data_IF_975935555802
#
_entry.id   IF_975935555802
#
_cell.length_a   1.000
_cell.length_b   1.000
_cell.length_c   1.000
_cell.angle_alpha   90.00
_cell.angle_beta   90.00
_cell.angle_gamma   90.00
#
_symmetry.space_group_name_H-M   'P 1'
#
loop_
_entity.id
_entity.type
_entity.pdbx_description
1 polymer ?
#
# COMPACT_ATOMS: atom_id res chain seq x y z
N UNK A 1 6.93 59.39 -46.14
CA UNK A 1 7.76 58.19 -45.23
C UNK A 1 7.16 58.27 -43.22
N UNK A 2 7.52 58.64 -42.97
CA UNK A 2 7.24 59.46 -41.29
C UNK A 2 5.82 58.95 -40.92
N UNK A 3 5.26 58.85 -41.07
CA UNK A 3 3.72 58.09 -40.70
C UNK A 3 3.66 56.84 -40.73
N UNK A 4 4.55 56.23 -41.38
CA UNK A 4 4.65 54.76 -41.79
C UNK A 4 5.66 54.15 -40.39
N UNK A 5 6.31 55.29 -40.37
CA UNK A 5 7.81 54.26 -39.37
C UNK A 5 7.11 54.67 -37.69
N UNK A 6 6.52 55.79 -37.72
CA UNK A 6 5.15 55.34 -36.40
C UNK A 6 4.47 54.34 -36.29
N UNK A 7 4.01 54.24 -36.99
CA UNK A 7 2.71 52.36 -37.62
C UNK A 7 3.82 51.76 -36.55
N UNK A 8 4.81 51.27 -37.57
CA UNK A 8 6.05 50.25 -37.28
C UNK A 8 6.52 50.21 -36.28
N UNK A 9 7.13 51.65 -35.10
CA UNK A 9 7.09 51.47 -34.09
C UNK A 9 6.31 50.79 -33.23
N UNK A 10 5.28 51.24 -33.43
CA UNK A 10 3.73 51.08 -31.95
C UNK A 10 3.80 49.69 -32.59
N UNK A 11 3.99 48.80 -33.56
CA UNK A 11 3.45 47.77 -33.84
C UNK A 11 4.94 46.87 -33.19
N UNK A 12 6.28 47.11 -33.59
CA UNK A 12 7.36 46.93 -32.43
C UNK A 12 7.06 47.19 -30.76
N UNK A 13 6.36 48.28 -30.71
CA UNK A 13 5.93 48.47 -29.03
C UNK A 13 5.43 47.50 -28.35
N UNK A 14 3.99 47.49 -29.14
CA UNK A 14 2.92 46.71 -29.14
C UNK A 14 3.39 44.76 -29.10
N UNK A 15 4.35 44.35 -30.05
CA UNK A 15 4.64 42.92 -29.85
C UNK A 15 5.64 42.64 -28.65
N UNK A 16 6.52 43.72 -28.36
CA UNK A 16 7.99 43.71 -27.58
C UNK A 16 7.37 43.65 -26.52
N UNK A 17 5.68 44.50 -26.12
CA UNK A 17 5.55 44.41 -24.76
C UNK A 17 4.36 43.44 -24.47
N UNK A 18 4.02 42.33 -25.32
CA UNK A 18 3.62 41.27 -25.40
C UNK A 18 4.42 39.97 -25.28
N UNK A 19 5.47 40.16 -25.96
CA UNK A 19 6.30 38.97 -26.00
C UNK A 19 7.46 39.07 -24.53
N UNK A 20 7.55 40.51 -23.72
CA UNK A 20 7.96 40.21 -22.47
C UNK A 20 7.17 39.88 -21.25
N UNK A 21 5.14 40.36 -21.77
CA UNK A 21 4.18 39.67 -21.01
C UNK A 21 4.04 38.23 -20.77
N UNK A 22 4.64 37.68 -21.48
CA UNK A 22 4.80 36.02 -21.61
C UNK A 22 5.95 35.30 -21.55
N UNK A 23 7.07 36.33 -21.05
CA UNK A 23 8.11 35.31 -20.83
C UNK A 23 8.96 35.59 -19.41
N UNK A 24 8.14 36.32 -18.51
CA UNK A 24 8.33 36.53 -17.29
C UNK A 24 6.66 36.65 -16.02
N UNK A 25 6.10 35.39 -16.37
CA UNK A 25 5.27 34.33 -15.63
C UNK A 25 5.97 34.53 -14.02
N UNK A 26 5.79 34.87 -13.03
CA UNK A 26 6.55 34.43 -11.86
C UNK A 26 5.31 33.42 -11.13
N UNK A 27 5.73 32.77 -11.06
CA UNK A 27 5.04 31.24 -10.17
C UNK A 27 3.63 32.11 -9.51
N UNK A 28 2.39 31.72 -9.56
CA UNK A 28 1.52 32.77 -8.99
C UNK A 28 1.96 32.13 -7.29
N UNK A 29 2.26 32.88 -6.57
CA UNK A 29 2.30 32.93 -5.07
C UNK A 29 1.47 33.09 -4.30
N UNK A 30 0.27 31.80 -3.89
CA UNK A 30 -0.28 32.03 -2.91
C UNK A 30 -0.49 31.72 -1.45
N UNK A 31 -1.13 32.40 -0.27
CA UNK A 31 -1.23 31.58 0.92
C UNK A 31 -1.94 30.06 0.95
N UNK A 32 -0.84 29.77 2.08
CA UNK A 32 -1.67 27.98 2.20
C UNK A 32 -3.20 28.18 2.75
N UNK A 33 -3.69 29.33 3.42
CA UNK A 33 -5.51 29.72 3.02
C UNK A 33 -5.99 30.00 2.33
N UNK A 34 -5.41 31.06 1.34
CA UNK A 34 -6.29 31.15 -0.01
C UNK A 34 -6.29 29.91 -0.51
N UNK A 35 -5.53 28.77 -0.54
CA UNK A 35 -5.53 27.76 -1.53
C UNK A 35 -6.71 26.71 -1.20
N UNK A 36 -6.74 26.91 0.15
CA UNK A 36 -7.60 25.94 0.97
C UNK A 36 -9.20 26.72 1.31
N UNK A 37 -9.05 28.30 1.26
CA UNK A 37 -10.61 28.69 0.85
C UNK A 37 -11.17 28.59 -0.74
N UNK A 38 -9.99 28.87 -1.82
CA UNK A 38 -10.67 28.51 -3.28
C UNK A 38 -10.99 27.04 -2.94
N UNK A 39 -10.09 26.51 -2.69
CA UNK A 39 -10.50 24.67 -2.65
C UNK A 39 -12.18 24.37 -2.13
N UNK A 40 -12.31 24.94 -1.25
CA UNK A 40 -13.58 24.90 0.01
C UNK A 40 -14.85 25.75 -0.51
N UNK A 41 -14.35 26.92 -1.77
CA UNK A 41 -15.92 27.73 -2.45
C UNK A 41 -16.03 27.75 -3.66
N UNK A 42 -14.87 26.91 -3.92
CA UNK A 42 -14.92 26.15 -5.77
C UNK A 42 -16.44 25.33 -5.91
N UNK A 43 -17.47 25.86 -6.99
CA UNK A 43 -18.00 25.34 -7.56
C UNK A 43 -18.29 24.41 -8.46
N UNK A 44 -16.37 23.94 -9.18
CA UNK A 44 -15.99 23.47 -10.38
C UNK A 44 -16.39 22.13 -9.94
N UNK A 45 -16.48 21.06 -10.72
CA UNK A 45 -16.31 19.53 -10.85
C UNK A 45 -14.41 19.22 -10.53
N UNK A 46 -13.50 19.83 -11.02
CA UNK A 46 -12.50 19.67 -10.94
C UNK A 46 -11.71 20.86 -10.44
N UNK A 47 -10.97 20.97 -9.07
CA UNK A 47 -9.92 22.38 -9.20
C UNK A 47 -8.34 21.83 -9.82
N UNK A 48 -7.94 22.57 -10.83
CA UNK A 48 -6.71 22.30 -10.56
C UNK A 48 -5.71 23.41 -10.67
N UNK A 49 -4.98 22.87 -9.14
CA UNK A 49 -3.76 24.32 -9.01
C UNK A 49 -2.61 23.95 -9.67
N UNK A 50 -2.02 24.47 -10.68
CA UNK A 50 -0.64 24.23 -11.78
C UNK A 50 0.04 25.66 -11.94
N UNK A 51 1.38 24.81 -10.89
CA UNK A 51 2.85 26.11 -11.45
C UNK A 51 2.79 27.12 -10.47
N UNK A 52 1.47 26.71 -9.39
CA UNK A 52 1.87 27.75 -8.57
C UNK A 52 2.77 27.46 -7.33
N UNK A 53 3.03 28.50 -6.27
CA UNK A 53 3.50 28.28 -5.32
C UNK A 53 2.74 28.90 -4.06
N UNK A 54 2.73 28.40 -3.07
CA UNK A 54 2.08 27.91 -1.67
C UNK A 54 3.02 28.39 -0.44
N UNK A 55 2.37 29.56 -0.08
CA UNK A 55 3.55 29.89 0.92
C UNK A 55 2.86 29.81 2.41
N UNK A 56 3.48 28.92 3.62
CA UNK A 56 3.07 28.17 5.00
C UNK A 56 3.31 28.52 6.06
N UNK A 57 2.85 30.18 6.29
CA UNK A 57 2.84 30.59 7.57
C UNK A 57 2.53 30.09 8.85
N UNK A 58 2.93 29.97 9.73
CA UNK A 58 1.95 29.50 11.38
C UNK A 58 0.90 29.82 11.48
N UNK A 59 0.20 31.04 11.26
CA UNK A 59 -1.18 31.64 11.63
C UNK A 59 -1.79 30.60 10.21
N UNK A 60 -1.89 30.55 9.10
CA UNK A 60 -2.47 29.63 7.84
C UNK A 60 -2.88 28.50 8.51
N UNK A 61 -1.77 27.81 9.14
CA UNK A 61 -1.78 26.81 9.51
C UNK A 61 -3.65 26.81 10.74
N UNK A 62 -3.49 27.66 11.66
CA UNK A 62 -4.76 27.24 12.64
C UNK A 62 -5.64 28.14 11.36
N UNK A 63 -5.55 29.40 10.72
CA UNK A 63 -6.87 29.50 9.45
C UNK A 63 -7.42 28.00 8.79
N UNK A 64 -6.77 27.67 8.26
CA UNK A 64 -7.06 25.99 7.57
C UNK A 64 -7.86 25.18 8.18
N UNK A 65 -7.23 24.92 9.54
CA UNK A 65 -8.05 24.17 10.29
C UNK A 65 -9.53 24.41 11.10
N UNK A 66 -9.22 26.26 11.26
CA UNK A 66 -10.79 26.70 11.43
C UNK A 66 -11.76 27.02 10.15
N UNK A 67 -11.05 26.45 8.75
CA UNK A 67 -11.71 26.49 7.53
C UNK A 67 -12.50 24.87 7.32
N UNK A 68 -11.32 23.96 7.85
CA UNK A 68 -12.06 22.49 7.38
C UNK A 68 -12.66 22.39 8.08
N UNK A 69 -12.79 22.70 9.63
CA UNK A 69 -13.51 22.15 10.63
C UNK A 69 -15.17 22.55 10.64
N UNK A 70 -14.93 23.76 9.74
CA UNK A 70 -16.47 24.30 9.38
C UNK A 70 -17.05 23.81 7.70
N UNK A 71 -16.14 22.88 7.35
CA UNK A 71 -16.63 22.79 5.86
C UNK A 71 -15.41 21.37 5.95
N UNK A 72 -16.04 19.82 6.39
CA UNK A 72 -15.41 18.97 6.32
C UNK A 72 -15.83 18.16 5.23
N UNK A 73 -16.48 18.49 4.32
CA UNK A 73 -16.73 18.28 2.86
C UNK A 73 -16.15 19.11 1.71
N UNK A 74 -15.56 17.99 0.93
CA UNK A 74 -14.76 18.82 -0.71
C UNK A 74 -14.99 18.07 -1.56
N UNK A 75 -15.77 18.78 -2.46
CA UNK A 75 -16.32 18.86 -3.68
C UNK A 75 -15.99 18.93 -4.67
N UNK A 76 -14.71 19.28 -5.36
CA UNK A 76 -14.22 19.14 -6.34
C UNK A 76 -13.08 18.31 -6.64
N UNK A 77 -13.17 17.59 -7.26
CA UNK A 77 -11.74 16.56 -7.61
C UNK A 77 -10.31 17.54 -7.93
N UNK A 78 -9.76 17.47 -6.71
CA UNK A 78 -8.00 18.22 -6.76
C UNK A 78 -7.56 17.54 -7.51
N UNK A 79 -6.68 18.11 -8.23
CA UNK A 79 -5.75 17.89 -9.01
C UNK A 79 -4.04 19.10 -9.05
N UNK A 80 -3.50 18.82 -8.26
CA UNK A 80 -2.32 19.81 -7.86
C UNK A 80 -0.93 19.27 -9.22
N UNK A 81 -0.88 20.13 -9.44
CA UNK A 81 0.48 19.82 -10.46
C UNK A 81 1.15 20.85 -10.83
N UNK A 82 3.28 19.97 -10.33
CA UNK A 82 3.90 21.13 -10.28
C UNK A 82 4.18 22.57 -9.28
N UNK A 83 3.13 22.24 -8.10
CA UNK A 83 3.13 23.21 -6.94
C UNK A 83 4.20 23.08 -6.35
N UNK A 84 4.87 23.78 -5.49
CA UNK A 84 5.80 24.71 -4.60
C UNK A 84 5.29 25.02 -3.56
N UNK A 85 5.46 24.71 -2.07
CA UNK A 85 5.66 25.21 -0.73
C UNK A 85 6.65 25.49 0.11
N UNK A 86 6.80 27.07 0.54
CA UNK A 86 7.54 27.89 0.80
C UNK A 86 7.45 28.19 2.60
N UNK A 87 7.81 27.04 3.59
CA UNK A 87 7.70 27.42 4.63
C UNK A 87 8.48 28.55 5.14
N UNK A 88 7.83 29.64 6.14
CA UNK A 88 8.44 31.18 6.25
C UNK A 88 8.62 30.81 8.21
N UNK A 89 8.49 29.94 9.08
CA UNK A 89 9.29 29.24 10.24
C UNK A 89 9.55 28.19 10.51
N UNK A 90 10.55 28.48 11.09
CA UNK A 90 11.32 26.90 11.32
C UNK A 90 10.71 26.31 12.83
N UNK A 91 9.25 25.83 12.94
CA UNK A 91 9.05 26.04 13.68
C UNK A 91 8.14 24.20 13.81
N UNK A 92 8.76 23.33 14.01
CA UNK A 92 8.30 22.14 15.09
C UNK A 92 7.50 20.96 14.54
N UNK A 93 7.56 19.76 14.19
CA UNK A 93 6.81 19.02 13.83
C UNK A 93 5.33 19.17 13.82
N UNK A 94 4.53 17.73 13.09
CA UNK A 94 3.47 17.52 13.30
C UNK A 94 3.74 15.87 13.06
N UNK A 95 2.00 14.98 13.15
CA UNK A 95 2.07 13.64 13.04
C UNK A 95 0.93 12.66 12.01
N UNK A 96 1.33 11.74 11.72
CA UNK A 96 0.90 10.53 11.30
C UNK A 96 0.04 10.34 10.10
N UNK A 97 -0.61 9.95 9.50
CA UNK A 97 -1.52 8.95 8.23
C UNK A 97 -1.90 8.59 7.05
N UNK A 98 -2.54 8.64 5.83
CA UNK A 98 -2.57 8.50 4.78
C UNK A 98 -3.79 8.28 4.05
N UNK A 99 -5.01 9.19 2.08
CA UNK A 99 -5.16 10.28 0.46
C UNK A 99 -5.77 11.50 0.90
N UNK A 100 -5.02 12.58 -0.07
CA UNK A 100 -5.75 13.63 -0.34
C UNK A 100 -5.23 13.70 -1.63
N UNK A 101 -5.08 14.28 -2.86
CA UNK A 101 -4.53 14.07 -4.34
C UNK A 101 -3.98 15.84 -4.42
N UNK A 102 -2.46 15.62 -4.44
CA UNK A 102 -1.12 16.46 -4.43
C UNK A 102 0.18 16.33 -5.99
N UNK A 103 0.59 17.38 -6.30
CA UNK A 103 2.05 17.40 -6.56
C UNK A 103 2.93 18.52 -5.88
N UNK A 104 3.76 17.71 -5.29
CA UNK A 104 4.92 18.94 -4.89
C UNK A 104 6.09 19.42 -5.80
N UNK A 105 6.69 20.22 -5.03
CA UNK A 105 8.23 20.27 -5.72
C UNK A 105 9.08 21.43 -4.17
N UNK A 106 9.92 19.95 -4.24
CA UNK A 106 10.55 20.56 -2.48
C UNK A 106 10.27 20.99 -1.38
N UNK A 107 10.06 19.98 -0.48
CA UNK A 107 9.44 20.21 1.14
C UNK A 107 10.04 18.97 1.73
N UNK A 108 10.76 19.91 3.20
CA UNK A 108 10.27 18.56 3.47
C UNK A 108 9.21 17.85 4.21
N UNK A 109 9.35 16.27 4.69
CA UNK A 109 9.33 15.43 4.37
C UNK A 109 7.95 14.67 4.15
N UNK A 110 6.71 15.31 4.69
CA UNK A 110 5.41 14.61 4.97
C UNK A 110 4.02 15.29 4.85
N UNK A 111 3.30 15.12 4.21
CA UNK A 111 2.05 16.25 3.74
C UNK A 111 0.44 15.60 5.11
N UNK A 112 -0.08 16.08 5.61
CA UNK A 112 -1.01 15.59 6.55
C UNK A 112 -2.39 16.12 6.70
N UNK A 113 -3.67 15.80 6.91
CA UNK A 113 -5.17 15.95 6.41
C UNK A 113 -6.33 15.22 7.55
N UNK A 114 -6.40 15.66 8.21
CA UNK A 114 -7.35 15.22 9.13
C UNK A 114 -8.70 14.90 8.84
N UNK A 115 -9.64 14.50 8.98
CA UNK A 115 -11.09 14.56 9.05
C UNK A 115 -12.01 15.06 7.69
N UNK A 116 -11.68 14.54 6.43
CA UNK A 116 -11.97 14.96 5.59
C UNK A 116 -12.36 13.89 4.64
N UNK A 117 -14.27 14.43 4.18
CA UNK A 117 -14.71 14.06 3.31
C UNK A 117 -14.64 14.02 1.83
N UNK A 118 -14.30 13.31 1.29
CA UNK A 118 -14.01 14.04 -0.70
C UNK A 118 -15.21 13.12 -1.92
N UNK A 119 -15.87 13.84 -2.16
CA UNK A 119 -16.82 13.05 -2.79
C UNK A 119 -16.90 12.79 -4.40
N UNK A 120 -15.53 12.85 -4.66
CA UNK A 120 -14.64 12.74 -5.72
C UNK A 120 -13.67 12.21 -6.15
N UNK A 121 -13.24 11.82 -7.11
CA UNK A 121 -11.47 10.98 -7.35
C UNK A 121 -10.73 12.57 -7.36
N UNK A 122 -9.40 11.71 -6.00
CA UNK A 122 -8.08 12.30 -6.08
C UNK A 122 -7.58 11.47 -7.15
N UNK A 123 -6.09 12.33 -7.21
CA UNK A 123 -4.76 11.99 -7.84
C UNK A 123 -3.16 12.39 -7.66
N UNK A 124 -3.07 12.47 -6.51
CA UNK A 124 -1.51 12.59 -6.51
C UNK A 124 -0.39 12.00 -7.48
N UNK A 125 0.99 13.58 -8.03
CA UNK A 125 1.74 13.05 -8.78
C UNK A 125 2.57 13.54 -7.67
N UNK A 126 3.63 12.73 -7.30
CA UNK A 126 4.12 13.33 -6.25
C UNK A 126 6.05 13.06 -7.34
N UNK A 127 6.43 14.93 -7.29
CA UNK A 127 7.63 15.32 -8.33
C UNK A 127 8.57 15.23 -6.99
N UNK A 128 8.96 14.03 -6.70
CA UNK A 128 10.28 13.78 -5.20
C UNK A 128 10.51 14.42 -4.79
N UNK A 129 9.47 14.61 -3.86
CA UNK A 129 9.52 16.14 -2.96
C UNK A 129 8.17 15.60 -1.81
N UNK A 130 7.49 15.14 -1.70
CA UNK A 130 7.46 14.59 -0.25
C UNK A 130 7.89 13.11 -0.24
N UNK A 131 7.77 12.60 1.27
CA UNK A 131 8.77 11.25 1.12
C UNK A 131 7.21 10.32 1.96
N UNK A 132 6.62 11.06 2.99
CA UNK A 132 5.66 10.31 3.66
C UNK A 132 4.20 11.59 3.21
N UNK A 133 2.94 10.69 3.03
CA UNK A 133 1.84 11.13 2.94
C UNK A 133 0.61 10.79 3.77
N UNK A 134 -0.28 11.58 4.07
CA UNK A 134 -1.14 11.32 5.20
C UNK A 134 -2.64 12.12 5.30
N UNK A 135 -3.44 11.27 6.22
CA UNK A 135 -4.80 11.28 6.27
C UNK A 135 -5.57 10.72 7.60
N UNK A 136 -6.13 10.66 8.50
CA UNK A 136 -7.13 10.57 9.55
C UNK A 136 -8.61 10.55 9.21
N UNK A 137 -9.22 9.42 9.68
CA UNK A 137 -10.81 9.12 9.70
C UNK A 137 -10.94 10.30 8.11
N UNK A 138 -10.94 9.97 7.24
CA UNK A 138 -10.86 10.22 5.77
C UNK A 138 -12.17 9.39 4.86
N UNK A 139 -13.15 10.07 4.23
CA UNK A 139 -13.67 9.08 3.24
C UNK A 139 -13.85 9.71 1.68
N UNK A 140 -13.61 8.24 1.12
CA UNK A 140 -13.02 8.48 -0.71
C UNK A 140 -14.05 8.25 -0.95
N UNK A 141 -15.19 8.69 -1.34
CA UNK A 141 -16.19 8.25 -1.81
C UNK A 141 -16.23 7.52 -3.63
N UNK A 142 -15.45 8.52 -4.07
CA UNK A 142 -14.63 7.96 -5.86
C UNK A 142 -13.57 7.77 -6.22
N UNK A 143 -12.64 7.12 -4.77
CA UNK A 143 -11.32 6.66 -5.20
C UNK A 143 -9.95 7.89 -5.15
N UNK A 144 -9.15 7.03 -5.57
CA UNK A 144 -7.67 7.43 -5.11
C UNK A 144 -6.56 6.92 -5.39
N UNK A 145 -5.76 7.91 -6.24
CA UNK A 145 -4.60 7.61 -6.78
C UNK A 145 -3.46 7.96 -6.07
N UNK A 146 -2.78 7.53 -5.78
CA UNK A 146 -0.87 7.56 -5.37
C UNK A 146 -0.18 6.98 -6.68
N UNK A 147 0.56 8.72 -6.93
CA UNK A 147 1.95 8.91 -7.86
C UNK A 147 3.31 8.77 -7.29
N UNK A 148 4.27 8.16 -7.16
CA UNK A 148 5.48 8.11 -7.33
C UNK A 148 6.10 8.76 -5.80
N UNK A 149 5.54 7.85 -4.62
CA UNK A 149 5.80 8.05 -3.63
C UNK A 149 6.40 6.86 -2.04
N UNK A 150 7.42 7.17 -0.97
CA UNK A 150 7.84 6.33 -0.38
C UNK A 150 7.14 6.10 0.53
N UNK A 151 6.46 6.68 1.35
CA UNK A 151 5.87 5.92 2.67
C UNK A 151 4.41 6.43 2.63
N UNK A 152 3.56 5.70 3.12
CA UNK A 152 1.74 5.65 3.26
C UNK A 152 1.09 4.95 3.82
N UNK A 153 0.89 5.97 5.11
CA UNK A 153 0.14 5.53 6.60
C UNK A 153 -1.05 5.19 6.97
N UNK A 154 -2.53 4.77 5.96
CA UNK A 154 -3.82 5.07 6.32
C UNK A 154 -4.12 4.81 7.67
N UNK A 155 -4.93 6.18 7.69
CA UNK A 155 -5.63 6.18 9.08
C UNK A 155 -6.47 5.65 9.74
N UNK A 156 -6.40 5.57 11.27
CA UNK A 156 -7.77 4.39 11.34
C UNK A 156 -8.86 5.05 10.32
N UNK A 157 -10.17 4.42 10.56
CA UNK A 157 -11.51 5.17 9.85
C UNK A 157 -11.46 5.28 8.63
N UNK A 158 -10.31 5.85 7.90
CA UNK A 158 -10.06 6.40 6.99
C UNK A 158 -11.18 5.30 5.63
N UNK A 159 -11.45 5.47 4.61
CA UNK A 159 -12.51 4.33 4.07
C UNK A 159 -12.83 4.87 2.50
N UNK A 160 -12.14 3.74 1.71
CA UNK A 160 -12.14 4.05 0.59
C UNK A 160 -13.28 3.40 -0.38
N UNK A 161 -14.09 3.67 -0.78
CA UNK A 161 -15.23 3.29 -1.25
C UNK A 161 -15.10 2.64 -2.78
N UNK A 162 -13.86 2.96 -3.33
CA UNK A 162 -14.00 2.73 -4.86
C UNK A 162 -12.18 3.08 -5.20
N UNK A 163 -11.95 2.04 -5.35
CA UNK A 163 -10.70 2.25 -6.36
C UNK A 163 -9.62 2.98 -5.85
N UNK A 164 -8.53 2.62 -5.16
CA UNK A 164 -7.28 2.65 -4.70
C UNK A 164 -6.17 2.54 -5.54
N UNK A 165 -5.64 3.47 -6.14
CA UNK A 165 -4.34 2.77 -7.09
C UNK A 165 -2.83 3.37 -6.39
N UNK A 166 -1.95 2.56 -6.46
CA UNK A 166 -0.77 3.34 -5.84
C UNK A 166 0.33 2.56 -6.56
N UNK A 167 1.40 3.65 -7.14
CA UNK A 167 2.63 3.64 -7.80
C UNK A 167 3.86 4.53 -7.32
N UNK A 168 5.26 3.80 -7.19
CA UNK A 168 6.00 4.65 -7.75
C UNK A 168 7.25 3.15 -6.65
N UNK A 169 8.33 3.84 -6.03
CA UNK A 169 9.95 2.67 -6.48
C UNK A 169 9.54 2.18 -5.30
N UNK A 170 9.10 2.56 -3.90
CA UNK A 170 9.23 1.74 -2.73
C UNK A 170 7.58 2.51 -2.23
N UNK A 171 7.13 1.76 -1.51
CA UNK A 171 5.82 1.96 -0.90
C UNK A 171 5.78 1.17 0.51
N UNK A 172 5.46 1.79 1.28
CA UNK A 172 5.06 1.28 2.90
C UNK A 172 3.51 1.80 3.51
N UNK A 173 2.64 0.80 2.94
CA UNK A 173 1.27 0.96 3.70
C UNK A 173 1.43 0.82 5.02
N UNK A 174 0.92 1.42 5.74
CA UNK A 174 0.73 1.00 7.73
C UNK A 174 -0.49 2.01 8.21
N UNK A 175 -1.20 0.77 8.56
CA UNK A 175 -2.39 1.33 9.00
C UNK A 175 -3.33 0.51 9.98
N UNK A 176 -4.66 1.11 10.71
CA UNK A 176 -4.91 0.53 12.30
C UNK A 176 -6.52 -0.24 11.75
N UNK A 177 -7.27 0.34 10.80
CA UNK A 177 -8.32 -0.14 10.61
C UNK A 177 -8.89 0.12 9.09
N UNK A 178 -8.78 -0.93 8.42
CA UNK A 178 -9.09 0.08 6.68
C UNK A 178 -10.15 -1.56 6.12
N UNK A 179 -11.48 -0.36 5.22
CA UNK A 179 -12.00 -1.27 4.49
C UNK A 179 -11.80 -0.82 3.01
N UNK A 180 -11.27 -1.63 2.08
CA UNK A 180 -11.07 -1.67 0.63
C UNK A 180 -12.53 -2.50 -0.01
N UNK A 181 -13.10 -1.40 -1.12
CA UNK A 181 -13.90 -1.82 -1.65
C UNK A 181 -13.22 -1.52 -3.41
N UNK A 182 -14.26 -2.71 -4.21
CA UNK A 182 -13.85 -2.10 -5.09
C UNK A 182 -12.74 -1.32 -5.90
N UNK A 183 -11.43 -1.87 -5.54
CA UNK A 183 -9.77 -1.76 -5.93
C UNK A 183 -9.04 -2.08 -6.44
N UNK A 184 -8.12 -1.31 -7.33
CA UNK A 184 -7.38 -2.26 -7.87
C UNK A 184 -5.88 -1.84 -7.50
N UNK A 185 -4.76 -2.19 -6.85
CA UNK A 185 -3.53 -1.53 -7.00
C UNK A 185 -2.49 -2.33 -7.42
N UNK A 186 -2.32 -1.79 -8.66
CA UNK A 186 -1.05 -2.41 -9.78
C UNK A 186 -0.15 -1.53 -8.74
N UNK A 187 0.80 -2.42 -8.63
CA UNK A 187 2.37 -2.79 -7.96
C UNK A 187 3.60 -2.39 -9.78
N UNK A 188 3.63 -1.22 -9.99
CA UNK A 188 4.24 -1.05 -11.42
C UNK A 188 5.75 -1.04 -11.12
N UNK A 189 6.26 -1.16 -12.39
CA UNK A 189 7.72 -1.62 -12.86
C UNK A 189 8.62 -0.19 -12.34
N UNK A 190 8.82 -0.29 -11.01
CA UNK A 190 10.46 0.42 -10.68
C UNK A 190 11.40 0.09 -11.68
N UNK A 191 12.27 0.88 -12.18
CA UNK A 191 13.40 0.56 -12.27
C UNK A 191 14.89 1.30 -11.39
N UNK A 192 14.92 0.74 -10.45
CA UNK A 192 16.29 1.45 -9.83
C UNK A 192 17.20 1.94 -10.24
N UNK A 193 17.85 2.76 -11.28
CA UNK A 193 18.85 2.78 -11.63
C UNK A 193 20.29 3.55 -11.24
N UNK A 194 20.33 2.87 -9.95
CA UNK A 194 21.23 3.25 -9.00
C UNK A 194 22.12 2.37 -8.43
N UNK A 195 22.07 1.07 -8.03
CA UNK A 195 22.19 0.00 -7.34
C UNK A 195 22.63 -1.43 -8.46
N UNK A 196 23.39 -1.54 -8.96
CA UNK A 196 23.46 -2.62 -10.02
C UNK A 196 23.42 -3.70 -9.38
N UNK A 197 23.62 -3.81 -8.13
CA UNK A 197 23.63 -5.06 -7.06
C UNK A 197 22.48 -5.56 -6.70
N UNK A 198 20.89 -4.61 -6.49
CA UNK A 198 20.02 -4.96 -5.95
C UNK A 198 19.54 -5.31 -7.24
N UNK A 199 19.15 -6.58 -7.37
CA UNK A 199 18.86 -7.19 -8.50
C UNK A 199 17.60 -7.51 -8.57
N UNK A 200 16.61 -7.21 -7.80
CA UNK A 200 15.15 -7.41 -7.43
C UNK A 200 14.74 -5.91 -6.70
N UNK A 201 13.65 -5.54 -7.18
CA UNK A 201 13.09 -4.60 -6.24
C UNK A 201 11.96 -5.58 -5.43
N UNK A 202 11.09 -5.24 -4.63
CA UNK A 202 10.27 -5.87 -3.62
C UNK A 202 9.05 -4.66 -3.18
N UNK A 203 7.73 -4.71 -3.68
CA UNK A 203 6.73 -3.95 -3.46
C UNK A 203 5.78 -4.60 -2.25
N UNK A 204 5.73 -4.33 -1.49
CA UNK A 204 5.21 -5.02 -0.14
C UNK A 204 3.55 -3.89 0.15
N UNK A 205 2.65 -4.57 0.29
CA UNK A 205 1.80 -3.75 1.11
C UNK A 205 1.66 -4.46 2.63
N UNK A 206 1.98 -3.97 3.17
CA UNK A 206 2.21 -4.22 4.95
C UNK A 206 0.88 -3.89 5.40
N UNK A 207 0.37 -4.44 6.05
CA UNK A 207 -0.85 -4.80 7.01
C UNK A 207 -0.50 -4.97 8.63
N UNK A 208 0.01 -3.81 8.97
CA UNK A 208 0.70 -3.44 10.64
C UNK A 208 -0.62 -3.32 11.89
N UNK A 209 -0.75 -3.89 12.90
CA UNK A 209 -1.51 -3.56 14.22
C UNK A 209 -2.86 -3.34 13.90
N UNK A 210 -3.63 -4.09 12.75
CA UNK A 210 -4.96 -3.76 12.50
C UNK A 210 -6.22 -4.69 13.80
N UNK A 211 -6.92 -3.48 14.45
CA UNK A 211 -8.27 -4.18 14.38
C UNK A 211 -8.59 -5.09 14.08
N UNK A 212 -9.18 -4.48 12.95
CA UNK A 212 -9.82 -5.32 11.43
C UNK A 212 -9.47 -5.12 10.07
N UNK A 213 -9.11 -5.68 9.02
CA UNK A 213 -8.67 -5.86 7.46
C UNK A 213 -10.05 -6.59 6.94
N UNK A 214 -11.22 -5.75 6.27
CA UNK A 214 -11.73 -5.92 5.05
C UNK A 214 -11.43 -5.96 3.93
N UNK A 215 -11.10 -6.60 3.10
CA UNK A 215 -10.96 -6.13 1.33
C UNK A 215 -11.96 -7.10 0.57
N UNK A 216 -12.20 -6.20 -0.17
CA UNK A 216 -13.43 -6.57 -1.24
C UNK A 216 -13.15 -6.32 -3.13
N UNK A 217 -13.46 -7.16 -3.80
CA UNK A 217 -13.36 -6.78 -5.12
C UNK A 217 -11.84 -6.48 -5.49
N UNK A 218 -11.12 -6.89 -4.79
CA UNK A 218 -9.42 -6.38 -4.56
C UNK A 218 -8.91 -7.31 -5.99
N UNK A 219 -7.79 -6.60 -7.03
CA UNK A 219 -7.38 -7.01 -7.96
C UNK A 219 -5.97 -6.48 -7.43
N UNK A 220 -4.54 -7.38 -7.28
CA UNK A 220 -3.40 -7.04 -7.40
C UNK A 220 -2.58 -7.50 -8.13
N UNK A 221 -1.64 -7.48 -9.00
CA UNK A 221 -0.93 -7.64 -10.15
C UNK A 221 0.33 -7.09 -9.90
N UNK A 222 1.25 -7.95 -10.30
CA UNK A 222 3.16 -7.45 -10.08
C UNK A 222 3.79 -8.01 -10.51
N UNK A 223 4.67 -7.71 -11.48
CA UNK A 223 6.10 -8.41 -11.90
C UNK A 223 5.96 -9.61 -11.31
N UNK A 224 6.19 -10.81 -12.90
CA UNK A 224 6.55 -11.76 -11.73
C UNK A 224 8.14 -12.39 -11.74
N UNK A 225 8.93 -11.55 -11.77
CA UNK A 225 10.47 -11.95 -11.59
C UNK A 225 10.65 -11.11 -10.49
N UNK A 226 9.73 -10.69 -10.06
CA UNK A 226 10.14 -9.41 -8.20
C UNK A 226 9.55 -10.11 -7.38
N UNK A 227 9.77 -10.05 -6.18
CA UNK A 227 9.46 -10.63 -5.04
C UNK A 227 8.36 -9.84 -4.72
N UNK A 228 7.34 -9.31 -5.20
CA UNK A 228 5.96 -8.73 -3.91
C UNK A 228 4.56 -9.88 -3.81
N UNK A 229 4.43 -8.83 -2.73
CA UNK A 229 3.12 -9.11 -1.56
C UNK A 229 2.20 -8.57 -1.09
N UNK A 230 1.54 -9.00 0.10
CA UNK A 230 1.12 -8.34 0.53
C UNK A 230 1.53 -8.63 2.25
N UNK A 231 1.84 -8.66 3.04
CA UNK A 231 2.22 -8.44 4.57
C UNK A 231 1.45 -8.74 5.66
N UNK A 232 0.68 -9.19 6.42
CA UNK A 232 -0.12 -9.43 7.35
C UNK A 232 0.39 -9.43 8.86
N UNK A 233 0.50 -8.14 9.94
CA UNK A 233 1.54 -8.34 11.19
C UNK A 233 0.49 -7.76 12.09
N UNK A 234 -0.15 -8.17 13.38
CA UNK A 234 -0.73 -7.72 14.25
C UNK A 234 -2.40 -7.57 14.54
N UNK A 235 -2.34 -8.38 13.21
CA UNK A 235 -4.22 -8.08 12.59
C UNK A 235 -4.73 -9.17 13.45
N UNK A 236 -6.03 -8.89 14.01
CA UNK A 236 -6.69 -9.66 14.93
C UNK A 236 -7.81 -10.32 14.02
N UNK A 237 -8.35 -9.76 12.90
CA UNK A 237 -9.55 -10.19 12.26
C UNK A 237 -9.31 -9.62 10.44
N UNK A 238 -9.62 -11.03 10.14
CA UNK A 238 -9.63 -11.12 8.28
C UNK A 238 -10.95 -11.08 7.27
N UNK A 239 -11.04 -10.47 6.34
CA UNK A 239 -12.52 -10.88 5.82
C UNK A 239 -11.74 -10.20 4.34
N UNK A 240 -11.67 -11.13 3.30
CA UNK A 240 -11.12 -11.03 1.96
C UNK A 240 -12.34 -11.58 1.01
N UNK A 241 -12.71 -10.83 0.00
CA UNK A 241 -13.80 -11.62 -0.58
C UNK A 241 -13.91 -10.98 -2.07
N UNK A 242 -13.77 -12.05 -2.98
CA UNK A 242 -14.08 -12.35 -4.64
C UNK A 242 -13.02 -11.09 -5.27
N UNK A 243 -11.94 -11.35 -4.65
CA UNK A 243 -10.18 -10.48 -5.16
C UNK A 243 -9.10 -11.61 -5.44
N UNK A 244 -9.02 -11.06 -6.55
CA UNK A 244 -7.61 -11.61 -7.40
C UNK A 244 -6.49 -11.07 -6.63
N UNK A 245 -5.51 -11.99 -6.06
CA UNK A 245 -4.25 -11.37 -5.62
C UNK A 245 -3.19 -11.99 -6.01
N UNK A 246 -2.72 -11.92 -7.24
CA UNK A 246 -1.84 -12.58 -7.43
C UNK A 246 0.11 -12.37 -7.62
N UNK A 247 0.01 -12.11 -6.50
CA UNK A 247 0.99 -11.74 -4.89
C UNK A 247 1.10 -12.32 -4.13
N UNK A 248 2.25 -12.41 -3.37
CA UNK A 248 1.83 -13.58 -1.95
C UNK A 248 1.83 -12.81 -1.08
N UNK A 249 0.82 -13.25 -0.40
CA UNK A 249 0.15 -12.63 1.39
C UNK A 249 1.03 -13.64 1.99
N UNK A 250 1.22 -13.04 3.06
CA UNK A 250 2.20 -13.07 4.25
C UNK A 250 1.53 -12.76 5.34
N UNK A 251 2.07 -13.51 6.28
CA UNK A 251 1.29 -13.51 7.68
C UNK A 251 2.10 -13.81 8.69
N UNK A 252 2.60 -12.60 9.40
CA UNK A 252 3.74 -13.07 10.76
C UNK A 252 3.52 -12.04 11.68
N UNK A 253 3.79 -13.07 12.92
CA UNK A 253 2.86 -12.84 14.63
C UNK A 253 1.64 -12.32 14.21
N UNK A 254 0.71 -13.35 13.78
CA UNK A 254 -0.51 -12.54 13.44
C UNK A 254 -1.61 -13.68 14.30
N UNK A 255 -2.41 -13.14 15.41
CA UNK A 255 -3.27 -13.90 16.32
C UNK A 255 -4.62 -13.62 15.99
N UNK A 256 -5.75 -14.44 14.55
CA UNK A 256 -6.65 -14.51 14.05
C UNK A 256 -7.55 -14.26 14.93
N UNK A 257 -8.42 -13.81 15.41
CA UNK A 257 -9.88 -14.14 15.48
C UNK A 257 -11.28 -14.64 14.94
N UNK A 258 -10.38 -14.16 13.57
CA UNK A 258 -11.79 -14.21 12.52
C UNK A 258 -10.67 -14.22 10.95
N UNK A 259 -11.08 -15.54 10.28
CA UNK A 259 -9.88 -15.73 9.09
C UNK A 259 -10.84 -16.08 7.54
N UNK A 260 -11.33 -15.49 7.23
CA UNK A 260 -12.47 -15.55 6.03
C UNK A 260 -12.16 -14.89 4.40
N UNK A 261 -12.11 -16.11 3.88
CA UNK A 261 -11.47 -15.88 2.51
C UNK A 261 -12.57 -16.19 1.20
N UNK A 262 -13.11 -15.55 1.00
CA UNK A 262 -14.83 -15.86 0.57
C UNK A 262 -14.32 -15.74 -1.25
N UNK A 263 -13.86 -16.39 -2.25
CA UNK A 263 -14.11 -16.30 -3.50
C UNK A 263 -13.05 -16.10 -4.66
N UNK A 264 -11.80 -15.98 -3.76
CA UNK A 264 -10.53 -15.01 -3.95
C UNK A 264 -9.48 -16.27 -4.51
N UNK A 265 -8.42 -15.87 -4.88
CA UNK A 265 -7.07 -16.28 -5.33
C UNK A 265 -5.87 -15.57 -5.00
N UNK A 266 -4.61 -16.65 -4.45
CA UNK A 266 -3.47 -15.92 -3.84
C UNK A 266 -2.79 -16.87 -5.07
N UNK A 267 -1.36 -16.09 -5.16
CA UNK A 267 -0.50 -16.93 -5.73
C UNK A 267 -0.19 -17.67 -5.18
N UNK A 268 0.01 -17.17 -3.87
CA UNK A 268 1.00 -17.97 -2.66
C UNK A 268 0.14 -17.66 -1.23
N UNK A 269 0.35 -18.05 0.17
CA UNK A 269 0.11 -17.52 1.42
C UNK A 269 1.64 -18.14 1.95
N UNK A 270 2.06 -17.28 2.82
CA UNK A 270 2.75 -17.83 3.92
C UNK A 270 2.63 -17.50 5.12
N UNK A 271 2.91 -18.74 6.11
CA UNK A 271 2.33 -18.21 7.83
C UNK A 271 3.06 -18.64 8.62
N UNK A 272 3.78 -17.43 8.89
CA UNK A 272 4.90 -17.16 10.52
C UNK A 272 4.11 -17.19 11.55
N UNK A 273 4.07 -18.06 12.88
CA UNK A 273 3.77 -17.87 13.92
C UNK A 273 2.07 -17.34 14.12
N UNK A 274 1.48 -17.94 13.44
CA UNK A 274 -0.04 -17.53 13.31
C UNK A 274 -0.97 -18.04 14.38
N UNK A 275 -2.02 -17.28 15.13
CA UNK A 275 -2.63 -18.08 15.72
C UNK A 275 -3.90 -17.95 14.81
N UNK A 276 -4.29 -19.28 14.54
CA UNK A 276 -6.22 -19.29 13.66
C UNK A 276 -7.00 -19.47 14.50
N UNK A 277 -8.14 -18.60 14.44
CA UNK A 277 -9.32 -18.58 14.59
C UNK A 277 -9.91 -19.64 15.66
N UNK A 278 -11.17 -20.01 16.35
CA UNK A 278 -11.91 -21.10 16.86
C UNK A 278 -13.13 -21.22 15.61
N UNK A 279 -13.56 -22.40 15.32
CA UNK A 279 -14.47 -23.25 14.69
C UNK A 279 -15.17 -22.40 13.91
N UNK A 280 -16.08 -21.50 14.64
CA UNK A 280 -16.89 -20.38 13.37
C UNK A 280 -16.69 -19.43 12.93
N UNK A 281 -15.32 -19.24 13.32
CA UNK A 281 -14.51 -17.53 12.39
C UNK A 281 -13.44 -17.72 11.93
N UNK A 282 -13.63 -19.48 10.84
CA UNK A 282 -13.19 -19.64 9.89
C UNK A 282 -13.16 -20.43 8.59
N UNK A 283 -13.44 -19.60 7.30
CA UNK A 283 -13.84 -19.58 6.03
C UNK A 283 -12.98 -19.41 4.71
N UNK A 284 -11.66 -20.51 4.49
CA UNK A 284 -10.96 -20.36 3.48
C UNK A 284 -10.64 -21.89 3.08
N UNK A 285 -11.32 -21.61 1.73
CA UNK A 285 -11.31 -23.43 1.28
C UNK A 285 -9.53 -23.69 1.04
N UNK A 286 -9.69 -25.44 1.14
CA UNK A 286 -8.38 -25.46 0.78
C UNK A 286 -7.44 -24.92 -0.78
N UNK A 287 -8.52 -25.35 -1.69
CA UNK A 287 -8.14 -24.85 -3.25
C UNK A 287 -7.50 -23.60 -3.28
N UNK A 288 -7.45 -22.74 -2.21
CA UNK A 288 -6.87 -21.02 -2.07
C UNK A 288 -5.79 -21.22 -1.76
N UNK A 289 -5.24 -22.36 -1.32
CA UNK A 289 -3.63 -22.37 -0.52
C UNK A 289 -3.39 -23.15 -1.74
N UNK A 290 -2.82 -22.21 -2.82
CA UNK A 290 -1.96 -23.23 -3.98
C UNK A 290 -1.03 -23.51 -3.40
N UNK A 291 0.57 -23.65 -2.49
CA UNK A 291 0.88 -24.26 -1.25
C UNK A 291 0.77 -23.50 -0.45
N UNK A 292 0.86 -24.35 0.69
CA UNK A 292 1.11 -24.33 2.30
C UNK A 292 2.55 -23.91 2.52
N UNK A 293 2.58 -22.51 2.40
CA UNK A 293 4.54 -22.69 2.07
C UNK A 293 4.58 -22.04 4.14
N UNK A 294 5.63 -22.66 4.42
CA UNK A 294 6.25 -22.36 5.52
C UNK A 294 7.15 -21.18 5.26
N UNK A 295 7.43 -19.95 5.67
CA UNK A 295 8.44 -19.12 5.48
C UNK A 295 9.13 -19.04 7.12
N UNK A 296 10.33 -18.94 6.99
CA UNK A 296 11.21 -18.54 8.29
C UNK A 296 12.39 -17.71 8.00
N UNK A 297 12.02 -16.30 8.72
CA UNK A 297 13.20 -15.04 8.46
C UNK A 297 14.33 -15.43 8.91
N UNK A 298 15.28 -15.88 7.74
CA UNK A 298 16.44 -16.01 8.04
C UNK A 298 17.56 -14.80 8.29
N UNK A 299 18.40 -14.52 8.54
CA UNK A 299 19.76 -13.56 8.68
C UNK A 299 20.74 -14.52 8.17
N UNK A 300 20.35 -13.63 6.57
CA UNK A 300 21.97 -14.17 5.92
C UNK A 300 22.78 -12.98 5.82
N UNK A 301 24.28 -13.50 6.13
CA UNK A 301 25.97 -12.10 5.81
C UNK A 301 25.82 -12.22 4.62
N UNK A 302 25.82 -11.89 3.46
CA UNK A 302 26.27 -11.65 2.37
C UNK A 302 27.19 -10.49 2.06
N UNK A 303 28.61 -10.13 1.77
CA UNK A 303 29.25 -9.18 1.07
C UNK A 303 30.03 -8.52 2.40
N UNK A 304 29.64 -9.14 3.82
CA UNK A 304 29.37 -8.28 5.24
C UNK A 304 28.19 -7.70 5.30
N UNK A 305 27.04 -7.41 4.83
CA UNK A 305 26.27 -6.71 5.41
C UNK A 305 24.98 -8.17 5.70
N UNK A 306 24.10 -8.29 6.28
CA UNK A 306 23.24 -8.81 7.03
C UNK A 306 21.81 -8.50 6.27
N UNK A 307 21.27 -9.31 5.65
CA UNK A 307 20.49 -9.69 4.94
C UNK A 307 18.93 -10.36 5.56
N UNK A 308 17.84 -10.18 5.04
CA UNK A 308 16.99 -10.79 5.37
C UNK A 308 16.07 -11.35 4.26
N UNK A 309 16.59 -13.24 4.77
CA UNK A 309 16.17 -13.48 3.55
C UNK A 309 15.41 -15.39 3.90
N UNK A 310 14.35 -15.18 3.16
CA UNK A 310 12.57 -15.80 3.71
C UNK A 310 13.00 -16.90 3.19
N UNK A 311 13.01 -18.06 3.82
CA UNK A 311 13.71 -19.53 3.67
C UNK A 311 12.42 -20.17 3.44
N UNK A 312 11.78 -20.87 1.97
CA UNK A 312 11.10 -21.10 1.49
C UNK A 312 10.65 -22.97 2.32
N UNK A 313 9.94 -23.63 2.89
CA UNK A 313 9.66 -24.57 3.74
C UNK A 313 8.58 -25.66 3.12
N UNK A 314 9.09 -26.31 2.18
CA UNK A 314 7.81 -27.44 1.73
C UNK A 314 8.36 -28.75 2.03
N UNK A 315 8.63 -29.14 2.81
CA UNK A 315 9.36 -30.40 3.30
C UNK A 315 9.34 -31.65 2.50
N UNK A 316 10.19 -31.15 1.00
CA UNK A 316 10.36 -31.92 0.07
C UNK A 316 11.77 -32.54 -0.41
N UNK A 317 12.67 -32.08 0.35
CA UNK A 317 14.35 -32.61 0.44
C UNK A 317 14.87 -32.68 1.70
N UNK A 318 15.84 -33.75 1.63
CA UNK A 318 16.34 -34.16 2.70
C UNK A 318 17.09 -33.22 3.40
N UNK A 319 17.03 -31.95 2.92
CA UNK A 319 17.74 -31.48 3.91
C UNK A 319 16.96 -30.20 4.45
N UNK A 320 15.52 -30.16 3.64
CA UNK A 320 14.46 -29.16 4.87
C UNK A 320 13.67 -30.66 5.56
N UNK A 321 13.67 -31.82 5.51
CA UNK A 321 12.99 -32.89 6.05
C UNK A 321 13.85 -33.51 7.41
N UNK A 322 15.18 -33.00 6.84
CA UNK A 322 16.24 -32.48 8.74
C UNK A 322 15.66 -32.08 9.36
N UNK A 323 15.09 -30.69 9.20
CA UNK A 323 14.86 -29.17 9.75
C UNK A 323 13.25 -30.14 10.67
N UNK A 324 13.74 -30.67 11.68
CA UNK A 324 12.44 -30.61 12.73
C UNK A 324 11.39 -30.15 12.76
N UNK A 325 12.22 -28.98 14.02
CA UNK A 325 11.66 -28.07 14.38
C UNK A 325 10.03 -27.06 13.00
N UNK A 326 10.76 -27.03 11.95
CA UNK A 326 10.01 -26.68 10.66
C UNK A 326 8.79 -27.84 9.77
N UNK A 327 9.61 -29.01 10.26
CA UNK A 327 8.29 -30.05 9.94
C UNK A 327 7.37 -30.37 10.70
N UNK A 328 7.48 -30.45 12.34
CA UNK A 328 6.65 -30.32 13.18
C UNK A 328 6.07 -29.03 13.19
N UNK A 329 6.35 -27.89 12.97
CA UNK A 329 5.34 -26.41 13.03
C UNK A 329 4.35 -26.83 11.51
N UNK A 330 5.05 -27.06 10.40
CA UNK A 330 4.05 -27.48 9.03
C UNK A 330 3.26 -28.47 9.43
N UNK A 331 3.74 -29.54 9.47
CA UNK A 331 2.45 -30.61 10.26
C UNK A 331 1.79 -30.01 11.05
N UNK A 332 1.87 -29.35 11.99
CA UNK A 332 1.06 -28.35 13.48
C UNK A 332 0.13 -27.56 12.50
N UNK A 333 0.11 -27.05 11.17
CA UNK A 333 -0.39 -26.04 10.31
C UNK A 333 -1.59 -27.06 9.86
N UNK A 334 -1.14 -28.12 9.23
CA UNK A 334 -1.74 -28.83 8.40
C UNK A 334 -2.80 -29.55 9.55
N UNK A 335 -2.26 -29.77 10.49
CA UNK A 335 -3.48 -30.81 11.98
C UNK A 335 -4.20 -29.23 11.60
N UNK A 336 -4.31 -28.33 12.50
CA UNK A 336 -5.01 -27.06 12.26
C UNK A 336 -5.92 -26.83 11.51
N UNK A 337 -5.35 -27.38 10.29
CA UNK A 337 -6.75 -26.65 9.08
C UNK A 337 -7.71 -28.23 8.70
N UNK A 338 -6.94 -29.23 9.00
CA UNK A 338 -7.82 -30.65 8.89
C UNK A 338 -8.80 -30.44 9.83
N UNK A 339 -8.69 -29.74 11.54
CA UNK A 339 -9.76 -29.64 12.10
C UNK A 339 -10.54 -28.60 11.87
N UNK A 340 -10.27 -27.22 11.97
CA UNK A 340 -11.12 -26.34 11.08
C UNK A 340 -11.93 -26.99 10.00
N UNK A 341 -11.82 -27.22 8.70
CA UNK A 341 -12.15 -27.72 7.64
C UNK A 341 -13.53 -28.83 8.06
N UNK A 342 -12.82 -30.08 9.09
CA UNK A 342 -13.81 -31.06 9.63
C UNK A 342 -14.87 -30.16 10.31
N UNK A 343 -14.87 -29.21 11.14
CA UNK A 343 -15.61 -29.16 12.38
C UNK A 343 -16.41 -27.81 11.29
N UNK A 344 -16.26 -27.17 10.30
CA UNK A 344 -17.36 -26.35 9.71
C UNK A 344 -17.76 -27.17 8.41
N UNK A 345 -17.83 -28.86 8.15
CA UNK A 345 -18.42 -29.61 7.12
C UNK A 345 -17.52 -29.09 5.89
N UNK A 346 -16.73 -28.73 5.94
CA UNK A 346 -16.28 -28.46 4.41
C UNK A 346 -15.22 -29.63 4.18
N UNK A 347 -16.05 -30.65 3.93
CA UNK A 347 -15.30 -32.15 3.79
C UNK A 347 -14.27 -32.31 2.43
N UNK A 348 -14.33 -31.91 0.88
CA UNK A 348 -13.51 -31.45 -0.21
C UNK A 348 -12.29 -30.59 0.64
N UNK A 349 -12.34 -29.73 1.17
CA UNK A 349 -11.21 -29.37 1.80
C UNK A 349 -10.26 -30.49 2.97
N UNK A 350 -11.14 -30.86 4.02
CA UNK A 350 -10.61 -31.20 4.79
C UNK A 350 -9.95 -32.43 4.05
N UNK A 351 -10.65 -33.77 3.30
CA UNK A 351 -9.89 -34.51 2.55
C UNK A 351 -8.61 -34.14 1.71
N UNK A 352 -8.55 -33.32 0.77
CA UNK A 352 -7.68 -32.45 0.45
C UNK A 352 -6.80 -32.03 1.12
N UNK A 353 -6.73 -31.40 2.10
CA UNK A 353 -5.86 -31.34 3.58
C UNK A 353 -5.56 -32.20 3.48
N UNK A 354 -5.96 -33.17 4.27
CA UNK A 354 -5.59 -34.73 4.40
C UNK A 354 -4.59 -35.44 3.71
N UNK A 355 -4.99 -35.72 2.35
CA UNK A 355 -4.09 -36.17 1.24
C UNK A 355 -2.83 -35.54 1.69
N UNK A 356 -2.50 -34.18 1.19
CA UNK A 356 -1.10 -33.10 1.05
C UNK A 356 -0.69 -33.43 2.47
N UNK A 357 -1.16 -33.69 3.81
CA UNK A 357 -0.33 -33.94 4.95
C UNK A 357 0.36 -35.22 4.71
N UNK A 358 -0.48 -36.40 4.34
CA UNK A 358 0.48 -37.57 4.10
C UNK A 358 0.92 -37.68 3.26
N UNK A 359 1.39 -36.75 2.07
CA UNK A 359 2.67 -36.60 1.41
C UNK A 359 3.78 -36.38 1.77
N UNK A 360 3.80 -35.50 3.22
CA UNK A 360 4.58 -34.72 3.67
C UNK A 360 5.00 -35.61 4.74
N UNK A 361 4.36 -36.27 5.44
CA UNK A 361 5.03 -37.64 6.54
C UNK A 361 5.03 -39.09 6.02
N UNK A 362 4.91 -39.21 4.78
CA UNK A 362 5.20 -40.14 3.94
C UNK A 362 7.10 -40.01 3.63
N UNK A 363 6.66 -38.49 2.96
CA UNK A 363 8.52 -37.76 2.46
C UNK A 363 9.29 -38.05 3.92
N UNK A 364 9.15 -37.52 5.26
CA UNK A 364 9.58 -37.81 6.25
C UNK A 364 10.16 -38.94 6.97
N UNK A 365 8.85 -39.76 6.97
CA UNK A 365 9.49 -41.20 6.76
C UNK A 365 10.34 -41.68 6.09
N UNK A 366 9.78 -41.43 4.59
CA UNK A 366 11.28 -42.30 3.94
C UNK A 366 12.52 -41.73 4.02
N UNK A 367 12.51 -40.17 4.72
CA UNK A 367 13.87 -39.59 4.72
C UNK A 367 14.37 -40.23 6.17
N UNK A 368 13.84 -40.59 7.46
CA UNK A 368 14.49 -41.54 8.43
C UNK A 368 14.90 -42.56 8.44
N UNK A 369 14.27 -42.99 7.47
CA UNK A 369 14.28 -45.22 6.72
C UNK A 369 15.43 -44.55 5.95
N UNK A 370 16.23 -44.15 5.44
CA UNK A 370 17.18 -43.44 4.94
C UNK A 370 18.52 -42.84 5.94
N UNK A 371 18.30 -42.28 6.87
CA UNK A 371 19.16 -41.94 7.65
C UNK A 371 19.37 -43.39 8.80
N UNK A 372 18.03 -44.08 9.27
CA UNK A 372 18.52 -45.19 9.91
C UNK A 372 17.42 -46.43 9.35
N UNK A 373 18.63 -47.47 8.49
CA UNK A 373 17.38 -48.72 8.20
C UNK A 373 16.99 -49.45 9.26
N UNK A 374 17.85 -49.44 10.29
CA UNK A 374 17.54 -50.31 11.23
C UNK A 374 16.12 -50.07 12.02
N UNK A 375 15.50 -48.75 11.91
CA UNK A 375 14.01 -48.86 12.60
C UNK A 375 13.10 -49.75 11.79
N UNK A 376 12.75 -51.04 12.28
CA UNK A 376 11.83 -51.48 12.41
C UNK A 376 10.60 -51.21 13.07
N UNK A 377 9.92 -50.08 12.11
CA UNK A 377 8.82 -49.73 13.17
C UNK A 377 7.65 -50.82 12.84
#
# INVERSE_FOLDING_TARGET
MLRNCIKILLCLFLTTANITRSWSQEKPVISYFEMWQDIVSSTDTIYLLKNSSVEVDSSSRMRVLSLLSKNPIIKPQITLKNVSFTFLDDAASVHHQDQVDWTFNKIEEVLRLIGLTFQRQLNIENNGSIEDINFRNCTFENGLRLSEIRNVEIGSHSVISQGLYISGDKQLLNQSHLTLSDSKIEMPISKSGKDPNMTKLQTWLWFRDFGTVRVKNLQVTADPDQENGLDFHNINRLVIESSNIDVTASFDNVRLELFNIYNSTFKNLRFNNVAFPNQYDFHCRWNQFNALILMERSMTLESGMLYEAYIKYFAKSDSELNMENKYDRLIAYYYKFLQLYKLNGDQESAKACHEAMKDIETSRLNYLNRQNPNHKN
#
